data_IF_230913069247
#
_entry.id   IF_230913069247
#
_cell.length_a   1.000
_cell.length_b   1.000
_cell.length_c   1.000
_cell.angle_alpha   90.00
_cell.angle_beta   90.00
_cell.angle_gamma   90.00
#
_symmetry.space_group_name_H-M   'P 1'
#
loop_
_entity.id
_entity.type
_entity.pdbx_description
1 polymer ?
#
# COMPACT_ATOMS: atom_id res chain seq x y z
N UNK A 1 -21.29 12.47 2.25
CA UNK A 1 -20.23 12.24 2.16
C UNK A 1 -19.03 13.10 2.28
N UNK A 2 -18.37 12.74 2.63
CA UNK A 2 -16.64 13.64 3.02
C UNK A 2 -16.59 14.05 1.51
N UNK A 3 -16.68 15.34 1.50
CA UNK A 3 -16.14 16.40 -0.29
C UNK A 3 -14.37 15.81 -0.48
N UNK A 4 -14.06 15.47 -1.57
CA UNK A 4 -13.19 15.13 -1.40
C UNK A 4 -11.91 16.19 -1.00
N UNK A 5 -12.44 17.60 -1.21
CA UNK A 5 -11.54 18.79 -0.56
C UNK A 5 -11.24 18.52 1.23
N UNK A 6 -11.84 17.82 1.78
CA UNK A 6 -11.62 17.99 3.45
C UNK A 6 -10.65 16.39 4.11
N UNK A 7 -10.57 16.16 2.68
CA UNK A 7 -9.68 14.21 2.99
C UNK A 7 -8.20 14.48 2.94
N UNK A 8 -7.91 14.10 3.76
CA UNK A 8 -5.86 14.77 4.42
C UNK A 8 -5.49 13.63 3.95
N UNK A 9 -4.83 13.76 2.90
CA UNK A 9 -3.89 12.43 1.78
C UNK A 9 -2.52 13.17 2.18
N UNK A 10 -1.43 11.79 2.97
CA UNK A 10 -0.01 11.41 3.26
C UNK A 10 0.63 10.63 2.20
N UNK A 11 1.29 11.36 1.67
CA UNK A 11 2.30 10.39 0.83
C UNK A 11 3.87 10.16 1.79
N UNK A 12 4.76 9.83 2.32
CA UNK A 12 6.04 9.97 2.76
C UNK A 12 7.04 9.80 2.18
N UNK A 13 6.74 9.84 0.75
CA UNK A 13 8.52 9.39 0.08
C UNK A 13 8.13 10.71 -1.43
N UNK A 14 8.79 11.45 -0.48
CA UNK A 14 8.90 12.18 -1.98
C UNK A 14 9.57 12.09 -3.53
N UNK A 15 8.69 12.03 -4.37
CA UNK A 15 9.14 11.99 -5.76
C UNK A 15 9.06 13.09 -6.66
N UNK A 16 9.51 14.26 -6.23
CA UNK A 16 9.52 15.66 -6.79
C UNK A 16 8.54 15.89 -7.28
N UNK A 17 7.19 15.84 -6.27
CA UNK A 17 5.87 16.57 -5.84
C UNK A 17 4.82 15.82 -7.03
N UNK A 18 5.69 14.73 -7.84
CA UNK A 18 4.71 13.84 -8.80
C UNK A 18 3.01 13.45 -7.82
N UNK A 19 3.41 12.69 -7.00
CA UNK A 19 2.18 12.26 -6.46
C UNK A 19 1.74 12.98 -5.84
N UNK A 20 1.94 14.54 -5.26
CA UNK A 20 1.09 15.37 -5.15
C UNK A 20 0.21 16.00 -6.42
N UNK A 21 1.13 16.04 -7.75
CA UNK A 21 0.12 17.00 -8.65
C UNK A 21 -0.82 15.73 -9.17
N UNK A 22 -1.09 14.70 -9.18
CA UNK A 22 -1.76 13.34 -9.49
C UNK A 22 -3.07 13.60 -8.77
N UNK A 23 -2.59 13.75 -6.73
CA UNK A 23 -3.84 13.67 -5.75
C UNK A 23 -4.33 14.46 -6.27
N UNK A 24 -4.22 15.95 -6.67
CA UNK A 24 -4.60 17.20 -6.74
C UNK A 24 -5.40 17.23 -8.10
N UNK A 25 -5.15 16.54 -9.05
CA UNK A 25 -5.59 16.45 -10.51
C UNK A 25 -6.64 15.80 -10.29
N UNK A 26 -6.89 14.76 -9.38
CA UNK A 26 -7.66 13.80 -8.53
C UNK A 26 -8.80 14.45 -7.82
N UNK A 27 -8.97 15.58 -7.52
CA UNK A 27 -10.03 16.64 -7.10
C UNK A 27 -9.81 16.77 -5.65
N UNK A 28 -8.19 16.01 -4.65
CA UNK A 28 -8.14 16.35 -3.44
C UNK A 28 -7.59 17.78 -3.39
N UNK A 29 -7.88 18.39 -2.46
CA UNK A 29 -7.27 19.86 -2.20
C UNK A 29 -6.00 19.95 -1.71
N UNK A 30 -5.12 20.58 -2.48
CA UNK A 30 -3.39 20.71 -2.33
C UNK A 30 -3.34 20.83 -1.21
N UNK A 31 -3.99 21.70 0.02
CA UNK A 31 -3.52 21.99 1.38
C UNK A 31 -3.91 20.77 1.93
N UNK A 32 -4.44 19.83 1.70
CA UNK A 32 -4.47 18.43 2.47
C UNK A 32 -4.11 17.47 1.91
N UNK A 33 -3.00 17.64 0.89
CA UNK A 33 -2.10 16.51 0.33
C UNK A 33 -1.15 16.88 1.22
N UNK A 34 -0.11 16.21 2.01
CA UNK A 34 1.01 16.53 2.63
C UNK A 34 2.44 15.60 1.88
N UNK A 35 3.31 15.93 1.10
CA UNK A 35 3.96 15.42 0.11
C UNK A 35 5.10 15.87 0.13
N UNK A 36 6.37 16.31 0.73
CA UNK A 36 7.33 16.93 1.56
C UNK A 36 8.76 16.39 1.39
N UNK A 37 9.90 17.40 0.85
CA UNK A 37 10.80 17.04 0.78
C UNK A 37 11.67 16.90 2.33
N UNK A 38 11.31 16.14 2.84
CA UNK A 38 11.73 15.78 4.14
C UNK A 38 11.67 14.54 4.96
N UNK A 39 12.75 14.25 5.18
CA UNK A 39 13.20 12.32 6.12
C UNK A 39 11.79 12.05 6.92
N UNK A 40 11.38 11.59 6.37
CA UNK A 40 9.72 11.16 7.01
C UNK A 40 9.96 9.84 8.65
N UNK A 41 11.18 9.13 8.12
CA UNK A 41 11.18 8.81 9.58
C UNK A 41 11.66 9.37 10.92
N UNK A 42 12.57 10.41 10.60
CA UNK A 42 12.81 11.39 11.83
C UNK A 42 11.83 12.02 11.85
N UNK A 43 10.94 12.53 11.57
CA UNK A 43 9.39 12.77 11.20
C UNK A 43 8.80 11.84 12.41
N UNK A 44 8.46 10.62 11.91
CA UNK A 44 7.96 9.55 12.58
C UNK A 44 8.30 9.18 13.95
N UNK A 45 9.42 9.27 14.14
CA UNK A 45 9.98 9.09 15.23
C UNK A 45 9.64 10.38 16.20
N UNK A 46 10.08 11.40 15.80
CA UNK A 46 9.83 12.71 16.36
C UNK A 46 7.84 13.03 17.14
N UNK A 47 7.35 12.47 15.92
CA UNK A 47 6.10 12.61 16.76
C UNK A 47 4.81 11.23 17.31
N UNK A 48 5.92 10.17 17.38
CA UNK A 48 5.72 8.45 17.81
C UNK A 48 4.57 7.91 16.50
N UNK A 49 4.53 8.40 15.55
CA UNK A 49 3.48 8.08 14.61
C UNK A 49 3.21 8.68 13.14
N UNK A 50 2.02 8.73 13.06
CA UNK A 50 2.18 9.44 11.36
C UNK A 50 1.86 11.03 11.55
N UNK A 51 1.88 12.01 10.72
CA UNK A 51 1.14 13.34 10.68
C UNK A 51 -0.14 12.98 10.39
N UNK A 52 -0.74 13.56 11.18
CA UNK A 52 -2.35 14.07 11.14
C UNK A 52 -2.42 13.59 9.53
N UNK A 53 -3.18 12.58 9.11
CA UNK A 53 -3.80 12.41 8.07
C UNK A 53 -5.48 11.70 7.87
N UNK A 54 -6.00 11.47 7.36
CA UNK A 54 -7.10 10.21 6.94
C UNK A 54 -6.85 9.26 6.32
N UNK A 55 -5.90 9.10 5.29
CA UNK A 55 -5.39 8.47 4.32
C UNK A 55 -4.15 8.59 4.08
N UNK A 56 -2.74 7.54 4.25
CA UNK A 56 -1.79 7.32 3.30
C UNK A 56 -1.63 6.86 2.77
N UNK A 57 -1.60 7.19 1.34
CA UNK A 57 -1.40 7.01 -0.04
C UNK A 57 -0.09 7.07 -0.73
N UNK A 58 1.32 5.73 -0.82
CA UNK A 58 1.92 5.89 -1.39
C UNK A 58 2.79 4.40 -2.14
N UNK A 59 3.72 4.77 -2.73
CA UNK A 59 4.55 4.09 -3.61
C UNK A 59 5.86 4.35 -3.13
N UNK A 60 6.28 3.79 -1.99
CA UNK A 60 7.35 3.59 -1.70
C UNK A 60 8.53 3.43 -2.39
N UNK A 61 9.82 3.42 -2.35
CA UNK A 61 11.39 3.33 -2.87
C UNK A 61 11.41 1.76 -2.28
N UNK A 62 11.42 0.42 -3.68
CA UNK A 62 11.79 -0.51 -3.35
C UNK A 62 13.22 -1.30 -3.27
N UNK A 63 14.00 -0.59 -3.81
CA UNK A 63 15.43 -0.41 -3.37
C UNK A 63 15.83 -0.58 -1.70
N UNK A 64 16.66 -1.58 -1.09
CA UNK A 64 16.57 -1.31 0.81
C UNK A 64 15.60 -1.51 0.95
N UNK A 65 15.67 -0.81 2.11
CA UNK A 65 14.88 -1.06 3.74
C UNK A 65 13.12 -0.07 3.47
N UNK A 66 13.38 0.73 2.58
CA UNK A 66 11.70 1.48 2.80
C UNK A 66 10.99 1.29 2.91
N UNK A 67 10.31 -0.03 2.02
CA UNK A 67 9.67 -0.83 2.21
C UNK A 67 9.00 -1.52 3.62
N UNK A 68 10.14 -2.34 3.91
CA UNK A 68 10.29 -2.68 4.87
C UNK A 68 10.14 -1.84 6.25
N UNK A 69 10.81 -0.49 6.69
CA UNK A 69 10.12 0.22 7.38
C UNK A 69 8.89 0.94 7.36
N UNK A 70 8.03 0.93 6.07
CA UNK A 70 7.31 1.65 6.08
C UNK A 70 6.31 0.68 6.66
N UNK A 71 6.14 -0.99 6.17
CA UNK A 71 5.39 -1.73 7.16
C UNK A 71 5.48 -1.94 8.55
N UNK A 72 6.81 -2.24 8.81
CA UNK A 72 7.03 -2.72 10.29
C UNK A 72 6.02 -1.21 11.11
N UNK A 73 6.43 -0.24 11.00
CA UNK A 73 5.41 1.27 11.17
C UNK A 73 3.88 1.07 11.18
N UNK A 74 3.39 0.64 10.21
CA UNK A 74 2.37 0.50 9.54
C UNK A 74 1.43 -0.58 10.87
N UNK A 75 2.29 -1.25 11.05
CA UNK A 75 1.90 -2.45 11.51
C UNK A 75 2.30 -2.30 13.05
N UNK A 76 2.91 -1.55 13.80
CA UNK A 76 3.02 -0.77 14.86
C UNK A 76 1.81 0.20 15.19
N UNK A 77 1.58 0.68 14.02
CA UNK A 77 0.57 1.71 14.61
C UNK A 77 -0.86 0.95 14.50
N UNK A 78 -1.26 -0.03 13.42
CA UNK A 78 -2.32 -1.09 14.04
C UNK A 78 -2.22 -1.17 15.11
N UNK A 79 -1.17 -2.35 15.76
CA UNK A 79 -1.29 -2.53 17.48
C UNK A 79 -1.87 -1.19 18.08
N UNK A 80 -1.46 -0.43 17.84
CA UNK A 80 -1.09 1.28 18.64
C UNK A 80 -2.68 1.17 18.91
N UNK A 81 -3.55 1.07 17.33
CA UNK A 81 -5.25 1.09 17.63
C UNK A 81 -4.73 2.97 16.80
N UNK A 82 -3.70 2.80 16.41
CA UNK A 82 -3.47 4.69 15.91
C UNK A 82 -3.46 4.60 13.92
N UNK A 83 -3.27 3.72 13.63
CA UNK A 83 -3.04 3.04 11.91
C UNK A 83 -4.27 4.06 11.51
N UNK A 84 -4.04 5.13 10.07
CA UNK A 84 -4.93 5.13 9.77
C UNK A 84 -5.32 4.56 8.50
N UNK A 85 -6.32 4.70 7.53
CA UNK A 85 -6.57 3.89 6.43
C UNK A 85 -5.03 3.99 5.44
N UNK A 86 -4.94 3.15 4.60
CA UNK A 86 -3.60 3.40 3.64
C UNK A 86 -4.27 2.49 2.35
N UNK A 87 -3.46 2.95 1.42
CA UNK A 87 -2.64 2.40 -0.12
C UNK A 87 -1.46 2.24 -0.14
N UNK A 88 -1.12 1.28 -0.08
CA UNK A 88 0.39 1.04 -0.94
C UNK A 88 0.82 0.48 -1.74
N UNK A 89 1.01 0.94 -3.09
CA UNK A 89 1.38 0.63 -4.58
C UNK A 89 2.48 -0.17 -4.65
N UNK A 90 2.81 -1.89 -4.58
CA UNK A 90 3.83 -2.08 -4.54
C UNK A 90 4.07 -3.54 -5.69
N UNK A 91 5.31 -3.84 -6.35
CA UNK A 91 5.85 -4.53 -7.29
C UNK A 91 5.43 -6.05 -6.98
N UNK A 92 4.58 -6.82 -7.87
CA UNK A 92 4.78 -7.73 -7.79
C UNK A 92 5.74 -8.77 -6.45
N UNK A 93 7.03 -8.70 -6.98
CA UNK A 93 8.15 -9.25 -5.96
C UNK A 93 8.20 -8.81 -4.96
N UNK A 94 7.78 -8.01 -4.11
CA UNK A 94 8.03 -7.87 -2.70
C UNK A 94 6.58 -9.00 -1.58
N UNK A 95 5.53 -9.55 -2.76
CA UNK A 95 4.89 -10.53 -2.16
C UNK A 95 6.15 -12.03 -1.41
N UNK A 96 7.29 -12.02 -2.24
CA UNK A 96 8.24 -13.22 -1.84
C UNK A 96 9.03 -12.37 -0.66
N UNK A 97 8.57 -11.77 -0.30
CA UNK A 97 10.08 -10.73 0.82
C UNK A 97 9.88 -11.31 2.17
N UNK A 98 10.54 -11.61 2.68
CA UNK A 98 10.60 -12.35 4.11
C UNK A 98 9.74 -11.13 4.75
N UNK A 99 9.88 -9.57 5.00
CA UNK A 99 9.18 -9.14 5.79
C UNK A 99 7.69 -8.90 5.54
N UNK A 100 7.54 -9.06 4.58
CA UNK A 100 5.93 -9.16 3.96
C UNK A 100 5.74 -9.99 4.36
N UNK A 101 5.42 -11.30 3.85
CA UNK A 101 5.14 -12.65 4.89
C UNK A 101 4.84 -12.58 6.11
N UNK A 102 6.38 -12.03 6.80
CA UNK A 102 5.75 -11.64 8.53
C UNK A 102 4.75 -11.06 8.55
N UNK A 103 4.24 -9.49 7.95
CA UNK A 103 3.06 -8.47 8.55
C UNK A 103 2.00 -9.32 7.86
N UNK A 104 1.88 -10.35 7.18
CA UNK A 104 0.80 -10.63 6.44
C UNK A 104 0.44 -12.23 7.62
N UNK A 105 1.28 -12.59 8.50
CA UNK A 105 1.31 -13.48 8.83
C UNK A 105 1.18 -13.52 10.45
N UNK A 106 2.28 -12.05 11.02
CA UNK A 106 1.65 -11.14 12.20
C UNK A 106 0.47 -10.74 12.48
N UNK A 107 -0.33 -10.45 11.11
CA UNK A 107 -1.98 -10.25 11.50
C UNK A 107 -2.54 -11.41 12.38
N UNK A 108 -2.28 -12.43 11.94
CA UNK A 108 -3.57 -13.93 12.89
C UNK A 108 -2.91 -13.97 14.51
N UNK A 109 -1.58 -13.09 14.57
CA UNK A 109 -1.42 -13.45 16.25
C UNK A 109 -1.79 -11.93 16.79
N UNK A 110 -1.86 -11.23 16.40
CA UNK A 110 -2.67 -9.90 17.10
C UNK A 110 -4.09 -9.90 16.60
N UNK A 111 -5.04 -10.96 15.97
CA UNK A 111 -6.28 -11.21 15.69
C UNK A 111 -6.67 -12.20 16.58
N UNK A 112 -5.71 -13.20 17.13
CA UNK A 112 -6.42 -14.48 18.11
C UNK A 112 -6.06 -14.01 19.13
N UNK A 113 -5.11 -12.79 19.23
CA UNK A 113 -5.01 -12.11 20.72
C UNK A 113 -6.50 -11.41 21.60
N UNK A 114 -6.73 -10.71 20.69
CA UNK A 114 -8.26 -9.78 20.38
C UNK A 114 -9.29 -10.76 20.52
N UNK A 115 -9.24 -11.62 19.92
CA UNK A 115 -10.69 -12.85 20.10
C UNK A 115 -10.53 -13.49 21.44
N UNK A 116 -9.11 -13.59 21.50
CA UNK A 116 -8.93 -14.05 23.38
C UNK A 116 -9.77 -13.38 24.25
N UNK A 117 -9.22 -12.10 24.13
CA UNK A 117 -9.81 -10.95 24.86
C UNK A 117 -11.20 -10.47 24.54
N UNK A 118 -11.88 -10.70 23.59
CA UNK A 118 -13.69 -10.97 23.07
C UNK A 118 -13.77 -12.16 24.22
N UNK A 119 -13.56 -13.15 24.94
CA UNK A 119 -13.93 -14.32 25.71
C UNK A 119 -14.87 -15.43 25.15
N UNK A 120 -13.89 -15.41 23.39
CA UNK A 120 -14.36 -16.49 22.16
C UNK A 120 -13.56 -17.55 22.86
N UNK A 121 -13.61 -18.92 23.47
CA UNK A 121 -12.96 -19.76 23.85
C UNK A 121 -12.27 -20.29 22.52
N UNK A 122 -10.58 -20.39 22.76
CA UNK A 122 -9.87 -20.40 21.58
C UNK A 122 -10.29 -22.13 21.67
N UNK A 123 -10.90 -22.85 20.28
CA UNK A 123 -10.78 -24.07 20.10
C UNK A 123 -9.86 -24.17 19.45
N UNK A 124 -8.69 -24.74 19.29
CA UNK A 124 -7.66 -25.30 18.67
C UNK A 124 -8.52 -26.16 17.06
N UNK A 125 -8.56 -24.98 16.27
CA UNK A 125 -8.72 -25.63 14.94
C UNK A 125 -7.53 -25.01 14.48
N UNK A 126 -6.78 -25.73 13.77
CA UNK A 126 -5.86 -25.54 12.38
C UNK A 126 -6.99 -24.30 11.54
N UNK A 127 -6.33 -22.90 11.05
CA UNK A 127 -7.02 -21.95 10.57
C UNK A 127 -7.36 -22.87 9.37
N UNK A 128 -8.87 -22.88 9.21
CA UNK A 128 -9.33 -23.06 7.55
C UNK A 128 -8.91 -21.59 7.02
N UNK A 129 -9.00 -22.15 5.72
CA UNK A 129 -8.31 -20.52 4.80
C UNK A 129 -8.91 -19.16 4.58
N UNK A 130 -10.05 -19.29 5.95
CA UNK A 130 -11.36 -18.10 5.27
C UNK A 130 -11.39 -17.17 6.79
N UNK A 131 -10.50 -16.79 7.39
CA UNK A 131 -10.29 -15.68 8.17
C UNK A 131 -9.73 -14.62 7.71
N UNK A 132 -10.93 -13.22 7.63
CA UNK A 132 -10.27 -12.25 6.35
C UNK A 132 -9.26 -11.66 7.59
N UNK A 133 -7.92 -11.48 6.99
CA UNK A 133 -6.67 -10.15 7.09
C UNK A 133 -7.67 -9.25 7.10
N UNK A 134 -7.33 -7.97 8.27
CA UNK A 134 -8.10 -6.96 7.64
C UNK A 134 -7.86 -5.53 6.45
N UNK A 135 -6.41 -6.34 6.08
CA UNK A 135 -6.56 -5.51 4.77
C UNK A 135 -7.13 -6.48 3.27
N UNK A 136 -6.88 -5.90 2.36
CA UNK A 136 -6.70 -6.38 0.77
C UNK A 136 -5.69 -6.14 -0.08
N UNK A 137 -5.58 -7.17 -0.98
CA UNK A 137 -5.19 -7.10 -2.05
C UNK A 137 -5.57 -6.81 -3.41
N UNK A 138 -5.29 -5.56 -4.12
CA UNK A 138 -6.24 -5.16 -5.47
C UNK A 138 -5.32 -4.58 -6.41
N UNK A 139 -5.29 -6.14 -7.38
CA UNK A 139 -4.43 -6.36 -8.14
C UNK A 139 -4.55 -5.83 -9.76
N UNK A 140 -4.25 -4.72 -10.07
CA UNK A 140 -5.24 -3.86 -11.82
C UNK A 140 -4.81 -4.79 -12.60
N UNK A 141 -5.62 -4.90 -13.57
CA UNK A 141 -4.95 -6.19 -14.97
C UNK A 141 -4.15 -5.13 -15.70
N UNK A 142 -3.66 -3.63 -15.27
CA UNK A 142 -2.82 -3.32 -16.14
C UNK A 142 -1.39 -3.18 -15.69
N UNK A 143 -0.30 -3.40 -15.81
CA UNK A 143 1.05 -3.16 -15.76
C UNK A 143 1.36 -1.76 -15.26
N UNK A 144 1.94 -1.18 -14.43
CA UNK A 144 2.35 -0.06 -13.86
C UNK A 144 3.88 0.42 -14.57
N UNK A 145 4.32 1.50 -14.91
CA UNK A 145 5.25 1.90 -15.30
C UNK A 145 5.21 2.56 -14.04
N UNK A 146 6.69 2.80 -13.53
CA UNK A 146 7.13 3.83 -12.40
C UNK A 146 8.07 4.86 -13.41
N UNK A 147 7.76 6.21 -12.73
CA UNK A 147 9.09 6.91 -13.41
C UNK A 147 9.91 7.23 -11.90
N UNK A 148 11.34 7.45 -12.41
CA UNK A 148 12.98 7.84 -11.77
C UNK A 148 13.02 8.76 -11.75
N UNK A 149 13.44 10.00 -10.92
CA UNK A 149 13.68 11.36 -11.38
C UNK A 149 14.74 11.31 -11.76
N UNK A 150 15.61 12.07 -12.11
CA UNK A 150 16.87 12.62 -13.02
C UNK A 150 17.89 12.86 -12.02
N UNK A 151 17.78 12.93 -10.62
CA UNK A 151 18.84 13.28 -10.10
C UNK A 151 19.58 12.18 -9.12
N UNK A 152 20.87 11.75 -9.15
CA UNK A 152 21.64 10.77 -8.82
C UNK A 152 21.43 9.39 -9.70
N UNK A 153 21.02 9.49 -10.86
CA UNK A 153 21.76 7.93 -11.22
C UNK A 153 22.99 8.36 -11.19
N UNK A 154 24.18 7.37 -10.61
CA UNK A 154 25.42 7.71 -10.25
C UNK A 154 25.99 7.46 -11.47
N UNK A 155 27.06 8.05 -12.03
CA UNK A 155 28.09 8.03 -12.87
C UNK A 155 28.64 6.87 -13.45
N UNK A 156 27.48 6.21 -14.36
CA UNK A 156 27.86 5.04 -15.20
C UNK A 156 27.20 5.57 -16.33
N UNK A 157 27.31 6.46 -17.16
CA UNK A 157 27.20 6.53 -18.36
C UNK A 157 27.41 5.14 -18.96
N UNK A 158 26.81 3.68 -18.85
CA UNK A 158 26.81 2.72 -19.75
C UNK A 158 26.51 3.16 -21.21
N UNK A 159 27.40 3.64 -22.17
CA UNK A 159 27.57 3.39 -23.24
C UNK A 159 27.05 2.43 -23.92
N UNK A 160 25.81 2.59 -24.57
CA UNK A 160 25.11 1.50 -25.45
C UNK A 160 23.56 0.85 -25.39
N UNK A 161 22.93 1.46 -23.85
CA UNK A 161 21.50 1.00 -23.56
C UNK A 161 21.22 2.00 -24.14
N UNK A 162 19.94 1.84 -25.54
CA UNK A 162 18.50 2.29 -26.13
C UNK A 162 17.86 3.66 -25.25
N UNK A 163 18.03 4.25 -25.78
CA UNK A 163 16.89 5.57 -25.57
C UNK A 163 15.99 4.80 -24.76
N UNK A 164 16.03 5.34 -22.98
CA UNK A 164 15.10 4.67 -22.42
C UNK A 164 13.77 6.00 -22.58
N UNK A 165 12.37 5.99 -22.29
CA UNK A 165 11.70 7.11 -22.31
C UNK A 165 11.44 7.29 -21.35
N UNK A 166 12.22 9.02 -21.58
CA UNK A 166 12.36 9.67 -20.60
C UNK A 166 11.61 11.56 -21.10
N UNK A 167 11.35 11.96 -19.74
CA UNK A 167 10.78 13.30 -19.58
C UNK A 167 11.33 14.09 -18.86
N UNK A 168 11.12 15.32 -19.18
CA UNK A 168 12.16 16.53 -18.21
C UNK A 168 11.88 16.66 -17.12
N UNK A 169 10.00 16.35 -16.68
CA UNK A 169 9.25 16.59 -15.35
C UNK A 169 8.84 15.23 -14.58
N UNK A 170 9.68 14.06 -15.30
CA UNK A 170 9.43 12.74 -14.59
C UNK A 170 10.06 12.15 -14.41
N UNK A 171 11.61 12.59 -15.21
CA UNK A 171 12.78 11.45 -15.56
C UNK A 171 12.66 10.25 -16.35
N UNK A 172 13.12 9.09 -15.54
CA UNK A 172 13.22 7.84 -16.98
C UNK A 172 12.09 6.91 -15.84
N UNK A 173 11.54 6.24 -17.18
CA UNK A 173 10.59 5.18 -17.45
C UNK A 173 11.29 3.77 -16.84
N UNK A 174 10.64 3.43 -15.90
CA UNK A 174 10.94 1.73 -15.79
C UNK A 174 10.00 0.86 -16.72
N UNK A 175 10.45 0.02 -17.22
CA UNK A 175 9.46 -1.11 -18.00
C UNK A 175 8.79 -1.21 -16.83
N UNK A 176 7.06 -1.79 -17.34
CA UNK A 176 5.92 -2.30 -17.00
C UNK A 176 5.78 -3.21 -16.18
N UNK A 177 5.77 -3.19 -14.83
CA UNK A 177 5.68 -3.82 -13.62
C UNK A 177 3.94 -4.74 -13.23
N UNK A 178 3.92 -5.83 -12.91
CA UNK A 178 2.71 -6.55 -12.25
C UNK A 178 3.08 -5.55 -10.64
N UNK A 179 1.80 -5.32 -10.81
CA UNK A 179 1.42 -4.26 -9.35
C UNK A 179 0.44 -4.80 -8.81
N UNK A 180 0.34 -4.85 -7.25
CA UNK A 180 -0.77 -5.04 -6.70
C UNK A 180 -0.85 -3.60 -5.13
N UNK A 181 -1.96 -2.96 -5.16
CA UNK A 181 -2.33 -2.22 -4.12
C UNK A 181 -2.55 -2.95 -2.74
N UNK A 182 -1.66 -2.81 -1.55
CA UNK A 182 -2.04 -3.49 -0.32
C UNK A 182 -2.45 -2.63 0.53
N UNK A 183 -3.85 -2.64 1.04
CA UNK A 183 -4.83 -1.46 1.33
C UNK A 183 -5.71 -1.88 2.43
N UNK A 184 -5.66 -0.90 3.84
CA UNK A 184 -6.28 -0.79 4.73
C UNK A 184 -7.57 -0.06 5.04
N UNK A 185 -8.81 -0.61 5.54
CA UNK A 185 -9.57 0.33 5.69
C UNK A 185 -9.77 0.79 7.40
N UNK A 186 -9.08 1.50 7.82
CA UNK A 186 -9.10 2.16 9.34
C UNK A 186 -10.96 1.19 9.75
N UNK A 187 -11.36 0.54 10.63
CA UNK A 187 -12.64 0.74 11.32
C UNK A 187 -13.38 1.53 12.16
N UNK A 188 -14.69 1.75 12.04
CA UNK A 188 -15.17 3.10 12.52
C UNK A 188 -15.22 2.34 14.07
N UNK A 189 -15.42 3.48 14.82
CA UNK A 189 -15.65 3.22 16.46
C UNK A 189 -16.92 2.13 16.68
N UNK A 190 -16.35 0.74 17.19
CA UNK A 190 -17.32 0.27 17.52
C UNK A 190 -17.41 -0.95 16.47
N UNK A 191 -16.82 -0.66 15.26
CA UNK A 191 -17.58 -1.57 14.09
C UNK A 191 -16.13 -2.68 14.05
N UNK A 192 -16.50 -3.94 13.49
CA UNK A 192 -15.76 -4.90 13.16
C UNK A 192 -14.56 -4.94 12.08
N UNK A 193 -13.29 -4.92 12.12
CA UNK A 193 -12.64 -5.12 11.08
C UNK A 193 -12.85 -5.47 9.71
N UNK A 194 -13.46 -6.44 9.39
CA UNK A 194 -14.43 -7.63 8.62
C UNK A 194 -15.55 -6.34 8.19
N UNK A 195 -16.13 -5.83 8.37
CA UNK A 195 -16.71 -4.83 7.95
C UNK A 195 -16.41 -4.01 7.30
N UNK A 196 -15.48 -3.51 7.74
CA UNK A 196 -14.35 -1.99 7.55
C UNK A 196 -13.80 -2.96 5.83
N UNK A 197 -13.53 -3.86 5.64
CA UNK A 197 -12.71 -4.72 4.65
C UNK A 197 -13.85 -4.90 3.44
N UNK A 198 -15.14 -4.99 4.23
CA UNK A 198 -16.19 -5.31 3.09
C UNK A 198 -16.12 -4.09 2.55
N UNK A 199 -16.54 -2.94 3.15
CA UNK A 199 -16.44 -1.60 2.55
C UNK A 199 -15.77 -0.93 1.50
N UNK A 200 -14.48 -1.19 2.13
CA UNK A 200 -13.02 -1.07 1.06
C UNK A 200 -13.64 -2.10 -0.45
N UNK A 201 -13.89 -3.26 -0.02
CA UNK A 201 -14.19 -4.03 -1.23
C UNK A 201 -15.32 -3.34 -2.30
N UNK A 202 -16.16 -2.55 -1.42
CA UNK A 202 -17.51 -2.12 -1.89
C UNK A 202 -17.17 -1.14 -2.83
N UNK A 203 -16.67 -0.05 -2.02
CA UNK A 203 -16.15 0.93 -2.56
C UNK A 203 -15.17 0.75 -3.63
N UNK A 204 -13.91 0.19 -4.06
CA UNK A 204 -13.48 -0.27 -5.11
C UNK A 204 -14.50 -0.78 -6.38
N UNK A 205 -14.82 -1.81 -6.24
CA UNK A 205 -16.56 -2.06 -7.19
C UNK A 205 -17.02 -1.40 -7.47
N UNK A 206 -17.36 -0.11 -6.78
CA UNK A 206 -18.25 0.96 -7.33
C UNK A 206 -17.18 2.37 -8.14
N UNK A 207 -16.06 2.01 -8.32
CA UNK A 207 -14.70 2.97 -8.91
C UNK A 207 -14.67 2.56 -9.56
N UNK A 208 -14.44 1.18 -10.09
CA UNK A 208 -14.30 0.88 -11.55
C UNK A 208 -15.21 -0.19 -12.19
N UNK A 209 -16.04 -0.23 -11.80
CA UNK A 209 -17.18 -1.89 -11.89
C UNK A 209 -16.56 -2.82 -11.97
N UNK A 210 -17.16 -3.90 -12.85
CA UNK A 210 -16.93 -5.15 -13.43
C UNK A 210 -15.66 -4.99 -13.85
N UNK A 211 -15.07 -4.74 -15.24
CA UNK A 211 -14.07 -4.41 -15.51
C UNK A 211 -13.13 -3.41 -15.49
N UNK A 212 -12.04 -5.05 -14.47
CA UNK A 212 -10.87 -5.14 -14.32
C UNK A 212 -10.20 -5.35 -12.86
N UNK A 213 -9.68 -6.07 -12.79
CA UNK A 213 -8.28 -6.21 -11.39
C UNK A 213 -8.85 -7.59 -10.52
N UNK A 214 -7.98 -8.48 -9.94
CA UNK A 214 -8.30 -9.41 -9.00
C UNK A 214 -8.18 -8.49 -7.41
N UNK A 215 -9.07 -8.05 -6.73
CA UNK A 215 -9.50 -8.10 -5.58
C UNK A 215 -9.33 -9.22 -4.44
N UNK A 216 -8.59 -9.75 -3.83
CA UNK A 216 -8.21 -10.93 -2.80
C UNK A 216 -8.07 -10.41 -1.35
N UNK A 217 -8.74 -11.04 -0.54
CA UNK A 217 -7.85 -11.16 0.88
C UNK A 217 -6.72 -11.16 1.01
N UNK A 218 -5.98 -11.95 -0.03
CA UNK A 218 -4.68 -13.35 0.59
C UNK A 218 -4.10 -13.34 -0.49
N UNK A 219 -2.86 -13.13 -0.86
CA UNK A 219 -2.06 -13.57 -2.29
C UNK A 219 -2.24 -14.95 -2.83
N UNK A 220 -2.21 -15.75 -1.86
CA UNK A 220 -2.55 -17.12 -2.39
C UNK A 220 -4.33 -17.70 -3.23
N UNK A 221 -4.85 -16.31 -3.06
CA UNK A 221 -6.62 -16.18 -3.08
C UNK A 221 -6.75 -15.55 -4.65
N UNK A 222 -5.06 -15.12 -5.20
CA UNK A 222 -5.29 -14.47 -6.54
C UNK A 222 -5.23 -15.96 -7.61
N UNK A 223 -5.90 -15.37 -8.76
CA UNK A 223 -6.47 -16.25 -9.98
C UNK A 223 -5.08 -16.99 -10.28
N UNK A 224 -4.55 -18.30 -10.55
CA UNK A 224 -3.50 -18.70 -11.13
C UNK A 224 -2.86 -17.86 -12.40
N UNK A 225 -3.92 -18.39 -13.29
CA UNK A 225 -3.47 -17.14 -14.43
C UNK A 225 -2.73 -15.72 -13.83
N UNK A 226 -3.35 -14.36 -12.96
CA UNK A 226 -2.50 -13.74 -12.20
C UNK A 226 -0.99 -14.44 -12.09
N UNK A 227 -0.97 -15.26 -11.18
CA UNK A 227 0.33 -15.98 -9.97
C UNK A 227 1.29 -16.32 -11.61
N UNK A 228 0.85 -16.56 -12.49
CA UNK A 228 1.67 -17.56 -13.70
C UNK A 228 1.91 -16.21 -14.38
N UNK A 229 1.02 -14.72 -14.59
CA UNK A 229 1.92 -13.94 -15.68
C UNK A 229 2.74 -13.14 -14.61
N UNK A 230 2.95 -13.28 -13.24
CA UNK A 230 3.56 -12.54 -12.02
C UNK A 230 4.96 -13.68 -12.09
N UNK A 231 4.95 -14.75 -11.65
CA UNK A 231 6.23 -15.54 -11.84
C UNK A 231 5.65 -16.85 -13.15
N UNK A 232 6.01 -16.46 -14.13
CA UNK A 232 6.50 -17.55 -15.22
C UNK A 232 7.69 -18.21 -14.94
N UNK A 233 7.27 -19.56 -14.66
CA UNK A 233 8.04 -20.78 -14.56
C UNK A 233 9.12 -20.91 -15.77
#
# INVERSE_FOLDING_TARGET
PTSRDSVRVYDPYFCQGASRRHLVALGFSSDNVKHEPVDCYAEWARLDGLPACDVLVTNPPFSGTHAERLFRHLHCLQTKGQCPSFLVLLPNYVYTKTFYKELYLFDDAAMRAADARRGKKAQSTARTENTPSPCCLFAPASRYAFWSPVRNAGTEEKEGKKRRHSRADLGYRSMPYHCFWYAYMRPKAGEASSAAQVRLIDAWRKVRGEEGGNLVAHYGHLPNSLKDEWDPT
#
